data_IF_388808489302
#
_entry.id   IF_388808489302
#
_cell.length_a   1.000
_cell.length_b   1.000
_cell.length_c   1.000
_cell.angle_alpha   90.00
_cell.angle_beta   90.00
_cell.angle_gamma   90.00
#
_symmetry.space_group_name_H-M   'P 1'
#
loop_
_entity.id
_entity.type
_entity.pdbx_description
1 polymer ?
#
# COMPACT_ATOMS: atom_id res chain seq x y z
N UNK A 1 -27.48 -21.15 -1.78
CA UNK A 1 -27.60 -19.09 -1.92
C UNK A 1 -28.57 -18.49 -0.96
N UNK A 2 -26.98 -17.57 -0.50
CA UNK A 2 -27.59 -16.70 0.39
C UNK A 2 -27.26 -15.22 -0.30
N UNK A 3 -28.58 -14.26 -0.08
CA UNK A 3 -28.44 -13.06 -0.81
C UNK A 3 -28.52 -12.61 -2.27
N UNK A 4 -28.50 -13.71 -3.17
CA UNK A 4 -28.56 -13.12 -4.32
C UNK A 4 -27.36 -13.35 -5.19
N UNK A 5 -25.88 -13.64 -4.18
CA UNK A 5 -24.46 -13.95 -4.70
C UNK A 5 -25.26 -15.49 -5.51
N UNK A 6 -25.20 -14.59 -7.07
CA UNK A 6 -24.46 -16.03 -8.01
C UNK A 6 -23.48 -16.77 -7.72
N UNK A 7 -23.00 -17.73 -7.53
CA UNK A 7 -22.15 -18.47 -7.46
C UNK A 7 -20.97 -18.68 -8.80
N UNK A 8 -20.51 -17.46 -9.16
CA UNK A 8 -20.11 -17.60 -10.64
C UNK A 8 -18.44 -18.51 -10.89
N UNK A 9 -18.12 -19.45 -10.22
CA UNK A 9 -17.22 -20.06 -10.38
C UNK A 9 -16.18 -20.11 -11.49
N UNK A 10 -17.73 -20.24 -13.07
CA UNK A 10 -16.62 -20.67 -14.18
C UNK A 10 -17.12 -18.87 -14.78
N UNK A 11 -16.91 -17.83 -14.72
CA UNK A 11 -17.08 -16.85 -15.64
C UNK A 11 -15.27 -16.75 -15.96
N UNK A 12 -14.84 -17.24 -16.93
CA UNK A 12 -13.75 -17.20 -17.53
C UNK A 12 -13.47 -15.65 -17.68
N UNK A 13 -11.94 -15.51 -17.20
CA UNK A 13 -11.55 -14.08 -17.86
C UNK A 13 -10.52 -13.82 -16.90
N UNK A 14 -9.25 -14.41 -16.65
CA UNK A 14 -7.84 -13.18 -15.72
C UNK A 14 -8.02 -11.72 -16.59
N UNK A 15 -8.10 -10.54 -15.49
CA UNK A 15 -7.79 -9.30 -15.89
C UNK A 15 -6.57 -9.47 -17.27
N UNK A 16 -7.27 -8.84 -18.61
CA UNK A 16 -6.34 -9.24 -19.24
C UNK A 16 -4.96 -9.00 -19.39
N UNK A 17 -3.62 -9.00 -19.50
CA UNK A 17 -2.52 -8.70 -19.08
C UNK A 17 -1.84 -7.26 -20.07
N UNK A 18 -3.20 -6.81 -21.16
CA UNK A 18 -2.72 -5.71 -21.12
C UNK A 18 -3.53 -4.46 -20.64
N UNK A 19 -4.61 -4.78 -19.64
CA UNK A 19 -5.03 -3.80 -18.46
C UNK A 19 -4.02 -4.00 -17.20
N UNK A 20 -3.65 -4.25 -16.96
CA UNK A 20 -2.24 -4.52 -16.03
C UNK A 20 -1.42 -3.50 -16.47
N UNK A 21 -0.55 -4.07 -17.74
CA UNK A 21 0.90 -3.18 -17.92
C UNK A 21 -0.07 -1.89 -18.49
N UNK A 22 -0.82 -1.70 -18.98
CA UNK A 22 -1.33 -0.27 -18.92
C UNK A 22 -1.27 0.60 -17.90
N UNK A 23 -1.77 -0.50 -16.37
CA UNK A 23 -1.84 0.12 -15.19
C UNK A 23 -0.41 0.72 -14.80
N UNK A 24 0.51 -0.29 -14.50
CA UNK A 24 1.44 -0.75 -14.59
C UNK A 24 2.45 1.06 -15.79
N UNK A 25 2.28 1.54 -16.34
CA UNK A 25 2.59 2.65 -17.24
C UNK A 25 1.60 4.05 -16.80
N UNK A 26 0.54 3.45 -17.11
CA UNK A 26 -0.18 4.91 -16.94
C UNK A 26 -0.34 5.86 -15.47
N UNK A 27 -0.38 4.58 -14.57
CA UNK A 27 -0.36 5.09 -13.22
C UNK A 27 0.49 5.52 -12.42
N UNK A 28 1.65 5.47 -12.93
CA UNK A 28 2.71 5.95 -12.09
C UNK A 28 3.38 7.32 -12.96
N UNK A 29 2.75 7.43 -14.81
CA UNK A 29 3.11 8.18 -15.17
C UNK A 29 2.09 9.90 -14.60
N UNK A 30 0.68 9.28 -14.28
CA UNK A 30 -0.19 10.02 -14.12
C UNK A 30 0.32 10.59 -12.61
N UNK A 31 1.16 10.13 -11.46
CA UNK A 31 1.56 10.34 -10.20
C UNK A 31 2.55 11.53 -10.52
N UNK A 32 3.62 10.63 -11.56
CA UNK A 32 4.60 11.84 -11.94
C UNK A 32 4.27 13.10 -12.51
N UNK A 33 3.08 13.13 -13.55
CA UNK A 33 2.94 14.29 -14.00
C UNK A 33 2.36 15.20 -13.07
N UNK A 34 1.14 14.55 -12.18
CA UNK A 34 0.46 15.35 -11.19
C UNK A 34 2.03 16.06 -10.34
N UNK A 35 2.87 15.28 -9.85
CA UNK A 35 3.62 15.58 -8.91
C UNK A 35 4.50 16.73 -9.72
N UNK A 36 5.20 16.60 -10.48
CA UNK A 36 5.61 18.02 -11.15
C UNK A 36 5.19 18.89 -11.49
N UNK A 37 3.24 19.05 -11.82
CA UNK A 37 2.53 20.01 -11.80
C UNK A 37 2.65 20.78 -10.50
N UNK A 38 3.12 19.86 -9.13
CA UNK A 38 2.78 20.25 -8.01
C UNK A 38 3.74 20.61 -7.53
N UNK A 39 5.31 20.72 -7.56
CA UNK A 39 6.56 20.45 -7.64
C UNK A 39 6.92 19.74 -6.33
N UNK A 40 6.41 18.40 -6.23
CA UNK A 40 6.68 17.89 -5.18
C UNK A 40 7.77 16.35 -6.13
N UNK A 41 8.17 16.25 -7.65
CA UNK A 41 8.77 15.41 -8.16
C UNK A 41 10.26 16.45 -7.59
N UNK A 42 11.06 15.99 -6.63
CA UNK A 42 12.32 16.95 -6.65
C UNK A 42 13.62 15.17 -6.84
N UNK A 43 14.94 15.43 -6.31
CA UNK A 43 15.76 14.61 -5.74
C UNK A 43 15.74 13.83 -4.18
N UNK A 44 15.90 13.39 -4.13
CA UNK A 44 16.05 12.79 -2.56
C UNK A 44 17.58 13.42 -2.41
N UNK A 45 17.74 13.71 -0.88
CA UNK A 45 18.64 13.93 -0.20
C UNK A 45 19.05 12.88 0.47
N UNK A 46 20.19 12.80 0.89
CA UNK A 46 20.93 11.15 1.54
C UNK A 46 19.97 11.40 2.99
N UNK A 47 19.52 11.98 3.81
CA UNK A 47 18.62 11.98 4.72
C UNK A 47 17.32 11.31 4.24
N UNK A 48 16.91 11.88 3.24
CA UNK A 48 15.70 11.18 2.54
C UNK A 48 15.88 9.87 2.35
N UNK A 49 16.90 9.32 1.51
CA UNK A 49 17.39 7.92 1.97
C UNK A 49 17.38 7.04 2.89
N UNK A 50 17.71 7.73 3.89
CA UNK A 50 17.90 7.24 4.87
C UNK A 50 16.65 6.81 5.75
N UNK A 51 16.11 7.81 5.68
CA UNK A 51 14.25 7.10 6.13
C UNK A 51 13.64 6.71 5.54
N UNK A 52 13.94 6.28 3.96
CA UNK A 52 13.62 5.43 3.01
C UNK A 52 13.67 3.84 3.22
N UNK A 53 15.40 3.71 3.45
CA UNK A 53 15.92 2.62 3.90
C UNK A 53 15.39 2.00 5.42
N UNK A 54 14.96 3.07 6.34
CA UNK A 54 14.83 2.94 7.65
C UNK A 54 13.31 1.94 7.48
N UNK A 55 12.34 2.86 6.60
CA UNK A 55 10.99 2.68 6.41
C UNK A 55 11.36 0.71 5.89
N UNK A 56 11.62 0.93 4.76
CA UNK A 56 11.47 -0.51 4.33
C UNK A 56 11.80 -1.64 5.04
N UNK A 57 13.22 -0.98 5.97
CA UNK A 57 13.72 -2.24 7.12
C UNK A 57 12.67 -2.20 7.97
N UNK A 58 11.67 -1.48 8.60
CA UNK A 58 11.23 -1.45 9.49
C UNK A 58 9.64 -2.43 9.45
N UNK A 59 9.08 -1.85 8.28
CA UNK A 59 7.86 -2.55 7.45
C UNK A 59 8.67 -4.00 7.85
N UNK A 60 9.44 -4.45 7.34
CA UNK A 60 9.98 -5.63 7.25
C UNK A 60 10.30 -6.37 8.51
N UNK A 61 10.60 -6.03 8.99
CA UNK A 61 10.69 -6.60 10.63
C UNK A 61 9.07 -6.14 11.10
N UNK A 62 8.17 -5.54 11.08
CA UNK A 62 6.80 -5.46 11.73
C UNK A 62 6.18 -6.40 11.13
N UNK A 63 6.32 -6.97 9.00
CA UNK A 63 5.06 -7.58 8.86
C UNK A 63 5.26 -8.88 9.11
N UNK A 64 6.49 -9.22 9.05
CA UNK A 64 7.09 -10.84 9.42
C UNK A 64 7.85 -11.35 10.83
N UNK A 65 8.01 -10.33 11.88
CA UNK A 65 8.28 -11.07 13.03
C UNK A 65 7.06 -10.18 13.90
N UNK A 66 7.19 -9.15 13.99
CA UNK A 66 5.77 -8.71 14.54
C UNK A 66 4.59 -8.89 14.47
N UNK A 67 4.22 -8.79 12.70
CA UNK A 67 2.64 -8.79 12.75
C UNK A 67 2.41 -10.31 12.29
N UNK A 68 3.25 -11.53 12.05
CA UNK A 68 3.32 -12.84 11.99
C UNK A 68 2.77 -13.31 13.76
N UNK A 69 3.14 -12.87 15.02
CA UNK A 69 2.87 -12.74 16.43
C UNK A 69 1.53 -12.53 16.79
N UNK A 70 1.32 -11.17 16.20
CA UNK A 70 0.12 -10.42 16.35
C UNK A 70 -1.37 -10.93 15.47
N UNK A 71 -1.15 -11.57 14.13
CA UNK A 71 -2.23 -12.41 13.82
C UNK A 71 -2.59 -13.61 14.01
N UNK A 72 -1.83 -14.40 14.92
CA UNK A 72 -2.48 -15.13 16.03
C UNK A 72 -3.31 -14.99 16.80
N UNK A 73 -3.43 -13.66 17.25
CA UNK A 73 -4.06 -13.22 18.40
C UNK A 73 -5.79 -12.78 17.36
N UNK A 74 -5.67 -12.62 16.09
CA UNK A 74 -6.76 -12.33 15.27
C UNK A 74 -7.90 -13.77 15.29
N UNK A 75 -8.77 -13.54 15.68
CA UNK A 75 -9.67 -14.61 15.52
C UNK A 75 -9.87 -15.06 13.97
N UNK A 76 -10.09 -16.68 13.67
CA UNK A 76 -10.70 -16.47 11.99
C UNK A 76 -11.04 -16.43 11.71
N UNK A 77 -12.33 -15.83 12.10
CA UNK A 77 -13.52 -15.60 12.03
C UNK A 77 -13.46 -13.76 11.40
N UNK A 78 -12.31 -13.50 11.92
CA UNK A 78 -11.99 -11.19 12.07
C UNK A 78 -11.03 -12.08 10.44
N UNK A 79 -10.15 -13.16 10.87
CA UNK A 79 -8.48 -12.58 9.63
C UNK A 79 -9.02 -12.31 8.34
N UNK A 80 -9.82 -12.56 7.68
CA UNK A 80 -9.98 -12.01 5.92
C UNK A 80 -10.79 -10.51 6.30
N UNK A 81 -10.86 -9.76 7.73
CA UNK A 81 -11.27 -8.51 7.57
C UNK A 81 -9.63 -7.26 7.56
N UNK A 82 -8.89 -8.27 8.97
CA UNK A 82 -8.19 -7.40 9.76
C UNK A 82 -6.89 -8.53 9.75
N UNK A 83 -5.41 -7.39 9.13
CA UNK A 83 -4.65 -7.95 8.82
C UNK A 83 -3.56 -6.97 9.16
N UNK A 84 -3.40 -7.39 10.88
CA UNK A 84 -2.52 -6.32 11.86
C UNK A 84 -0.29 -6.20 10.87
N UNK A 85 -0.01 -7.01 10.58
CA UNK A 85 0.94 -7.27 9.74
C UNK A 85 1.14 -6.11 9.03
N UNK A 86 0.03 -6.78 7.88
CA UNK A 86 0.19 -5.22 6.93
C UNK A 86 -0.25 -4.07 7.20
N UNK A 87 -1.39 -3.89 8.28
CA UNK A 87 -1.39 -2.29 8.93
C UNK A 87 -0.16 -1.74 9.08
N UNK A 88 0.25 -2.64 10.16
CA UNK A 88 1.51 -1.80 10.83
C UNK A 88 2.69 -1.68 9.54
N UNK A 89 2.54 -2.30 8.38
CA UNK A 89 3.64 -1.48 7.67
C UNK A 89 3.29 -0.63 6.54
N UNK A 90 1.94 -0.70 6.68
CA UNK A 90 1.51 0.47 5.77
C UNK A 90 1.64 2.14 6.73
N UNK A 91 1.37 1.63 8.30
CA UNK A 91 1.30 2.99 9.15
C UNK A 91 2.85 3.25 9.44
N UNK A 92 3.39 2.46 9.61
CA UNK A 92 5.58 2.93 9.12
C UNK A 92 5.28 3.37 7.76
N UNK A 93 4.86 3.07 6.90
CA UNK A 93 5.26 3.60 5.50
C UNK A 93 4.67 4.95 5.43
N UNK A 94 3.44 5.33 5.96
CA UNK A 94 2.67 7.02 6.19
C UNK A 94 3.46 7.31 6.63
N UNK A 95 3.94 7.05 7.72
CA UNK A 95 5.11 8.10 8.49
C UNK A 95 6.72 8.58 7.71
N UNK A 96 6.95 7.47 7.15
CA UNK A 96 8.35 7.71 6.07
C UNK A 96 8.05 9.07 4.79
N UNK A 97 7.34 8.53 4.43
CA UNK A 97 6.10 9.62 2.82
C UNK A 97 6.06 10.67 3.32
N UNK A 98 5.51 10.92 5.09
CA UNK A 98 5.27 12.37 5.38
C UNK A 98 6.29 12.85 5.84
N UNK A 99 7.95 12.04 6.31
CA UNK A 99 8.87 13.00 6.37
C UNK A 99 9.60 13.45 5.21
N UNK A 100 9.58 12.16 4.28
CA UNK A 100 10.31 12.63 2.85
C UNK A 100 9.23 14.08 2.00
N UNK A 101 7.68 13.44 1.80
CA UNK A 101 7.24 14.26 1.61
C UNK A 101 7.52 14.54 -0.16
N UNK A 102 8.23 13.78 -0.92
CA UNK A 102 8.79 14.06 -2.21
C UNK A 102 8.03 12.24 -2.89
N UNK A 103 7.40 13.08 -4.17
CA UNK A 103 6.94 11.79 -4.77
C UNK A 103 8.00 10.65 -5.25
N UNK A 104 7.63 9.75 -5.18
CA UNK A 104 8.32 8.51 -5.09
C UNK A 104 9.05 7.96 -3.99
N UNK A 105 8.60 8.50 -2.88
CA UNK A 105 8.98 7.69 -2.07
C UNK A 105 8.01 6.57 -1.40
N UNK A 106 7.26 6.77 -1.53
CA UNK A 106 6.65 5.76 -1.23
C UNK A 106 6.80 4.04 -2.02
N UNK A 107 6.93 4.17 -3.57
CA UNK A 107 7.47 3.10 -4.41
C UNK A 107 8.79 2.87 -3.96
N UNK A 108 9.60 3.77 -3.46
CA UNK A 108 11.03 3.14 -3.33
C UNK A 108 11.22 2.84 -1.53
N UNK A 109 10.27 3.11 -0.98
CA UNK A 109 10.50 2.67 0.44
C UNK A 109 9.64 1.17 0.85
N UNK A 110 8.77 1.02 -0.57
CA UNK A 110 8.37 -0.51 -0.54
C UNK A 110 9.38 -1.65 -1.83
N UNK A 111 9.89 -0.80 -2.91
CA UNK A 111 11.57 -1.27 -3.34
C UNK A 111 12.46 -2.26 -1.93
N UNK A 112 12.55 -0.85 -0.81
CA UNK A 112 13.40 -1.35 -0.49
C UNK A 112 12.52 -3.04 0.59
N UNK A 113 10.99 -2.23 0.79
CA UNK A 113 10.92 -3.42 1.75
C UNK A 113 10.45 -5.41 1.00
N UNK A 114 10.36 -4.71 -0.10
CA UNK A 114 10.53 -5.92 -0.58
C UNK A 114 11.66 -6.84 -1.02
N UNK A 115 12.61 -6.01 -1.42
CA UNK A 115 14.26 -6.45 -1.17
C UNK A 115 14.31 -6.72 -0.19
N UNK A 116 14.47 -6.59 1.06
CA UNK A 116 14.39 -7.35 2.23
C UNK A 116 13.51 -8.21 2.56
N UNK A 117 12.54 -8.62 2.10
CA UNK A 117 11.53 -9.74 2.57
C UNK A 117 11.89 -10.42 1.86
N UNK A 118 12.35 -10.46 0.56
CA UNK A 118 12.89 -11.42 -0.90
C UNK A 118 13.81 -11.81 -0.11
N UNK A 119 15.03 -11.20 0.39
CA UNK A 119 16.28 -11.60 1.03
C UNK A 119 16.09 -12.39 2.34
N UNK A 120 15.24 -12.06 2.98
CA UNK A 120 15.11 -12.58 4.82
C UNK A 120 14.30 -13.33 4.94
N UNK A 121 13.07 -13.37 3.84
CA UNK A 121 11.91 -14.60 4.29
C UNK A 121 11.10 -15.36 3.33
N UNK A 122 11.62 -14.79 1.92
CA UNK A 122 11.11 -15.37 0.67
C UNK A 122 12.55 -15.88 0.14
N UNK A 123 13.48 -15.81 0.12
CA UNK A 123 15.16 -16.77 -0.01
C UNK A 123 15.52 -15.92 -0.95
N UNK A 124 14.70 -15.13 -2.25
CA UNK A 124 15.07 -15.02 -3.77
C UNK A 124 14.04 -15.83 -4.06
N UNK A 125 13.18 -16.34 -3.89
CA UNK A 125 12.01 -17.38 -3.96
C UNK A 125 11.00 -16.26 -4.54
N UNK A 126 11.10 -15.01 -3.81
CA UNK A 126 9.88 -13.95 -4.60
C UNK A 126 10.05 -14.12 -5.81
N UNK A 127 9.41 -13.82 -6.49
CA UNK A 127 9.17 -13.29 -7.84
C UNK A 127 9.16 -12.00 -8.34
N UNK A 128 10.59 -11.37 -9.42
CA UNK A 128 10.37 -10.05 -9.78
C UNK A 128 9.38 -9.45 -9.57
N UNK A 129 8.26 -9.61 -10.31
CA UNK A 129 6.90 -9.15 -10.08
C UNK A 129 6.34 -8.71 -8.87
N UNK A 130 6.51 -9.16 -8.12
CA UNK A 130 6.41 -8.47 -6.46
C UNK A 130 7.05 -6.94 -6.46
N UNK A 131 8.20 -6.78 -6.82
CA UNK A 131 8.38 -5.38 -6.75
C UNK A 131 7.56 -4.36 -7.55
N UNK A 132 7.30 -5.21 -8.71
CA UNK A 132 6.30 -4.41 -9.42
C UNK A 132 5.17 -3.87 -8.53
N UNK A 133 4.72 -5.10 -8.50
CA UNK A 133 3.84 -5.26 -7.24
C UNK A 133 3.18 -4.45 -6.36
N UNK A 134 4.02 -4.18 -5.15
CA UNK A 134 4.58 -3.73 -3.92
C UNK A 134 4.51 -2.23 -4.44
N UNK A 135 5.87 -1.90 -5.52
CA UNK A 135 6.25 -0.35 -5.57
C UNK A 135 4.92 0.24 -6.09
N UNK A 136 4.72 -0.56 -7.18
CA UNK A 136 3.77 0.31 -8.63
C UNK A 136 2.27 0.32 -7.95
N UNK A 137 1.93 -0.27 -6.94
CA UNK A 137 0.51 -0.51 -6.61
C UNK A 137 0.74 0.52 -4.97
N UNK A 138 0.88 -0.53 -3.94
CA UNK A 138 0.94 0.15 -2.72
C UNK A 138 1.78 1.47 -2.58
N UNK A 139 2.82 1.47 -2.75
CA UNK A 139 3.58 2.60 -2.79
C UNK A 139 3.52 3.71 -3.79
N UNK A 140 2.96 3.39 -4.89
CA UNK A 140 2.55 4.42 -5.84
C UNK A 140 1.27 5.34 -5.34
N UNK A 141 0.02 4.02 -4.43
CA UNK A 141 -1.12 5.08 -3.86
C UNK A 141 -0.38 5.30 -2.57
N UNK A 142 0.65 5.81 -2.21
CA UNK A 142 1.11 6.82 -1.21
C UNK A 142 1.78 7.71 -1.95
N UNK A 143 2.59 7.88 -2.83
CA UNK A 143 2.91 9.05 -3.85
C UNK A 143 1.89 9.57 -4.47
N UNK A 144 0.52 9.10 -4.96
CA UNK A 144 -0.08 9.60 -5.21
C UNK A 144 -1.17 10.79 -4.09
N UNK A 145 -0.75 9.94 -3.21
CA UNK A 145 -1.16 11.12 -1.84
C UNK A 145 -0.56 12.30 -1.98
N UNK A 146 0.80 12.19 -1.67
CA UNK A 146 1.98 13.23 -1.63
C UNK A 146 1.99 14.08 -2.96
N UNK A 147 1.74 13.52 -4.11
CA UNK A 147 1.38 14.30 -5.33
C UNK A 147 0.20 15.15 -5.57
N UNK A 148 -0.51 14.80 -4.77
CA UNK A 148 -2.32 15.12 -5.07
C UNK A 148 -2.26 16.14 -3.11
N UNK A 149 -1.51 15.97 -2.90
CA UNK A 149 -1.58 17.30 -1.64
C UNK A 149 -0.20 18.25 -1.78
N UNK A 150 0.43 18.25 -3.07
CA UNK A 150 1.61 19.15 -3.12
C UNK A 150 2.94 18.94 -1.99
N UNK A 151 2.58 17.68 -1.83
CA UNK A 151 4.08 17.30 -0.14
C UNK A 151 3.00 17.95 1.14
N UNK A 152 2.33 18.55 1.17
CA UNK A 152 1.78 18.83 2.78
C UNK A 152 0.88 17.99 3.13
N UNK A 153 1.01 16.95 2.80
CA UNK A 153 0.25 15.34 3.50
C UNK A 153 -0.14 15.55 5.13
N UNK A 154 -0.77 15.00 5.31
CA UNK A 154 -0.85 14.35 6.86
C UNK A 154 -1.88 15.52 7.42
N UNK A 155 -2.12 16.67 7.01
CA UNK A 155 -2.83 17.68 7.00
C UNK A 155 -1.53 18.82 8.03
N UNK A 156 -0.61 18.70 6.71
CA UNK A 156 0.98 19.49 7.20
C UNK A 156 1.05 20.79 7.21
N UNK A 157 -0.11 21.58 5.82
CA UNK A 157 0.14 22.85 5.39
C UNK A 157 0.12 23.75 6.42
N UNK A 158 0.19 25.28 5.98
CA UNK A 158 -0.18 26.74 6.51
C UNK A 158 -0.90 26.31 7.93
N UNK A 159 -2.05 25.25 7.97
CA UNK A 159 -2.96 24.89 9.40
C UNK A 159 -2.82 23.80 9.38
N UNK A 160 -2.05 23.31 10.12
CA UNK A 160 -1.79 21.89 10.69
C UNK A 160 -3.50 21.55 10.87
N UNK A 161 -3.49 20.14 10.37
CA UNK A 161 -5.00 19.58 10.98
C UNK A 161 -5.08 18.02 11.13
N UNK A 162 -5.24 17.69 12.06
CA UNK A 162 -5.58 16.02 12.53
C UNK A 162 -6.62 15.35 11.98
N UNK A 163 -7.79 16.48 11.68
CA UNK A 163 -9.01 15.98 11.08
C UNK A 163 -8.37 15.87 9.18
N UNK A 164 -7.61 16.78 8.53
CA UNK A 164 -7.38 15.86 7.31
C UNK A 164 -6.06 15.40 7.51
N UNK A 165 -5.45 14.90 8.49
CA UNK A 165 -4.45 13.74 8.28
C UNK A 165 -5.27 12.57 8.70
N UNK A 166 -6.38 12.31 9.52
CA UNK A 166 -7.38 11.38 9.55
C UNK A 166 -7.81 11.24 8.29
N UNK A 167 -8.60 12.24 7.38
CA UNK A 167 -8.79 11.67 5.90
C UNK A 167 -7.75 11.18 5.44
N UNK A 168 -6.98 12.04 4.74
CA UNK A 168 -5.98 11.94 4.15
C UNK A 168 -5.62 9.94 4.08
N UNK A 169 -5.32 9.90 5.36
CA UNK A 169 -4.95 8.50 5.66
C UNK A 169 -5.83 7.25 5.61
N UNK A 170 -7.14 7.89 6.23
CA UNK A 170 -8.36 6.73 5.68
C UNK A 170 -8.42 6.36 3.65
N UNK A 171 -8.14 7.77 3.58
CA UNK A 171 -8.90 8.01 2.06
C UNK A 171 -7.67 6.90 1.45
N UNK A 172 -6.81 6.70 1.31
CA UNK A 172 -4.98 6.22 1.06
C UNK A 172 -5.17 5.18 1.23
N UNK A 173 -5.62 4.65 2.42
CA UNK A 173 -5.71 3.05 3.26
C UNK A 173 -6.81 2.69 2.27
N UNK A 174 -8.52 3.15 1.73
CA UNK A 174 -8.98 1.81 0.79
C UNK A 174 -8.71 2.04 -0.33
N UNK A 175 -7.67 2.68 -0.66
CA UNK A 175 -6.97 2.00 -1.99
C UNK A 175 -6.39 0.78 -2.12
N UNK A 176 -5.87 0.39 -0.81
CA UNK A 176 -4.90 -0.68 -0.11
C UNK A 176 -5.62 -2.31 -0.29
N UNK A 177 -6.96 -2.18 -0.31
CA UNK A 177 -8.09 -2.82 -0.13
C UNK A 177 -8.02 -3.68 -1.68
N UNK A 178 -7.12 -3.08 -2.39
CA UNK A 178 -7.29 -3.09 -4.03
C UNK A 178 -6.42 -4.17 -4.78
N UNK A 179 -4.96 -3.97 -4.35
CA UNK A 179 -4.24 -4.63 -5.30
C UNK A 179 -3.98 -6.64 -4.95
N UNK A 180 -4.47 -6.86 -3.46
CA UNK A 180 -4.17 -8.15 -3.42
C UNK A 180 -5.72 -9.04 -3.95
N UNK A 181 -6.85 -8.39 -4.04
CA UNK A 181 -7.61 -9.05 -4.83
C UNK A 181 -7.69 -8.85 -6.23
N UNK A 182 -7.90 -7.85 -6.85
CA UNK A 182 -7.49 -7.73 -8.02
C UNK A 182 -6.13 -7.93 -8.87
N UNK A 183 -5.22 -7.02 -8.12
CA UNK A 183 -4.12 -7.88 -8.62
C UNK A 183 -3.49 -8.94 -8.58
N UNK A 184 -3.27 -9.46 -7.29
CA UNK A 184 -2.75 -10.33 -7.03
C UNK A 184 -3.81 -11.87 -7.79
N UNK A 185 -4.44 -11.89 -6.80
CA UNK A 185 -5.67 -13.16 -7.04
C UNK A 185 -6.36 -12.97 -8.78
N UNK A 186 -6.57 -11.85 -9.09
CA UNK A 186 -7.59 -11.95 -10.54
C UNK A 186 -6.37 -12.09 -11.96
N UNK A 187 -5.45 -11.69 -11.19
CA UNK A 187 -4.36 -11.78 -12.49
C UNK A 187 -2.77 -12.48 -12.46
N UNK A 188 -2.20 -11.97 -11.42
CA UNK A 188 -0.94 -12.74 -11.35
C UNK A 188 -1.07 -13.81 -10.68
N UNK A 189 -2.03 -14.48 -9.62
CA UNK A 189 -1.80 -15.89 -9.27
C UNK A 189 -2.20 -16.40 -10.46
N UNK A 190 -3.00 -16.59 -11.44
CA UNK A 190 -3.40 -17.14 -12.57
C UNK A 190 -2.51 -17.20 -13.83
N UNK A 191 -1.52 -15.69 -14.05
CA UNK A 191 -0.41 -15.80 -14.64
C UNK A 191 0.72 -16.34 -14.31
N UNK A 192 0.92 -16.75 -13.13
CA UNK A 192 2.26 -17.13 -12.76
C UNK A 192 2.20 -18.35 -12.11
N UNK A 193 0.89 -18.72 -11.61
CA UNK A 193 1.12 -20.13 -11.42
C UNK A 193 -0.08 -20.61 -11.51
N UNK A 194 -0.91 -20.08 -12.79
CA UNK A 194 -1.90 -20.85 -13.18
C UNK A 194 -3.04 -21.28 -12.68
N UNK A 195 -3.25 -20.35 -11.61
CA UNK A 195 -4.40 -20.73 -10.54
C UNK A 195 -6.07 -19.92 -11.55
N UNK A 196 -7.43 -20.87 -11.20
CA UNK A 196 -8.30 -20.33 -11.35
C UNK A 196 -8.59 -19.02 -10.61
N UNK A 197 -9.32 -17.93 -11.45
CA UNK A 197 -10.29 -16.86 -10.89
C UNK A 197 -11.21 -17.64 -10.74
N UNK A 198 -11.40 -17.19 -9.11
CA UNK A 198 -12.96 -16.50 -8.82
C UNK A 198 -13.19 -16.02 -8.22
N UNK A 199 -14.00 -14.82 -9.33
CA UNK A 199 -14.60 -13.22 -8.69
C UNK A 199 -15.88 -13.01 -7.76
N UNK A 200 -15.97 -14.11 -7.30
CA UNK A 200 -16.95 -14.42 -6.16
C UNK A 200 -16.10 -13.94 -4.92
N UNK A 201 -15.12 -14.95 -4.67
CA UNK A 201 -13.84 -14.43 -3.69
C UNK A 201 -13.43 -13.17 -4.06
N UNK A 202 -12.78 -12.66 -5.12
CA UNK A 202 -11.92 -11.58 -5.29
C UNK A 202 -13.19 -10.30 -4.89
N UNK A 203 -14.61 -10.71 -5.20
CA UNK A 203 -15.48 -9.27 -4.95
C UNK A 203 -15.44 -9.44 -3.69
N UNK A 204 -15.57 -10.38 -2.50
CA UNK A 204 -15.51 -10.65 -1.46
C UNK A 204 -14.38 -9.71 -0.66
N UNK A 205 -13.38 -10.77 -0.99
CA UNK A 205 -11.78 -10.03 -0.31
C UNK A 205 -11.88 -8.55 -0.46
N UNK A 206 -12.05 -7.78 -1.57
CA UNK A 206 -12.18 -5.76 -1.78
C UNK A 206 -13.07 -5.73 -1.07
N UNK A 207 -14.50 -5.83 -0.28
CA UNK A 207 -15.15 -5.78 0.40
C UNK A 207 -14.86 -5.70 2.06
N UNK A 208 -13.99 -7.19 2.60
CA UNK A 208 -13.91 -7.34 3.66
C UNK A 208 -12.38 -6.60 3.69
N UNK A 209 -11.96 -6.20 2.80
CA UNK A 209 -10.34 -5.13 3.01
C UNK A 209 -11.19 -3.72 3.48
N UNK A 210 -12.08 -3.48 2.39
CA UNK A 210 -12.83 -2.22 2.95
C UNK A 210 -13.37 -1.66 3.86
N UNK A 211 -13.62 -2.98 4.77
CA UNK A 211 -14.60 -2.72 6.03
C UNK A 211 -13.68 -2.32 7.10
N UNK A 212 -12.37 -2.69 7.47
CA UNK A 212 -11.92 -2.05 8.56
C UNK A 212 -10.30 -1.61 8.33
N UNK A 213 -10.10 -1.80 6.77
CA UNK A 213 -8.41 -1.01 6.55
C UNK A 213 -8.41 0.55 6.91
N UNK A 214 -9.21 1.47 6.94
CA UNK A 214 -9.63 2.87 7.06
C UNK A 214 -9.04 2.70 8.32
N UNK A 215 -9.02 2.44 9.39
CA UNK A 215 -8.86 2.20 10.76
C UNK A 215 -7.61 2.63 11.23
N UNK A 216 -6.80 1.64 10.28
CA UNK A 216 -5.37 1.53 10.23
C UNK A 216 -5.23 2.87 8.97
N UNK A 217 -5.42 3.64 7.74
CA UNK A 217 -5.23 4.26 7.52
C UNK A 217 -5.20 6.03 8.30
N UNK A 218 -6.19 5.88 8.92
CA UNK A 218 -6.66 6.96 10.37
C UNK A 218 -5.41 6.86 11.28
N UNK A 219 -5.45 5.64 11.65
CA UNK A 219 -3.99 5.85 13.02
C UNK A 219 -3.07 5.89 11.94
N UNK A 220 -2.71 6.07 11.10
CA UNK A 220 -1.30 6.39 10.50
C UNK A 220 -1.17 7.49 9.73
N UNK A 221 -1.89 8.31 9.54
CA UNK A 221 -2.34 9.57 8.84
C UNK A 221 -2.19 10.67 10.45
N UNK A 222 -2.63 10.14 11.29
CA UNK A 222 -2.39 11.04 12.86
C UNK A 222 -0.87 10.22 13.05
N UNK A 223 -0.57 9.49 13.23
CA UNK A 223 0.96 9.18 14.07
C UNK A 223 1.41 10.00 13.26
N UNK A 224 1.77 9.70 11.60
CA UNK A 224 2.79 10.70 10.43
C UNK A 224 2.68 12.68 11.13
N UNK A 225 1.06 12.68 10.85
CA UNK A 225 0.81 13.90 11.62
C UNK A 225 1.70 14.51 13.13
N UNK A 226 1.56 14.02 14.07
CA UNK A 226 2.55 13.93 15.23
C UNK A 226 4.04 13.99 14.96
N UNK A 227 4.23 12.69 14.63
CA UNK A 227 5.83 12.27 14.34
C UNK A 227 6.53 13.62 13.52
N UNK A 228 5.77 14.18 12.24
CA UNK A 228 6.46 15.42 12.04
C UNK A 228 6.48 16.40 12.32
N UNK A 229 5.73 16.69 13.18
CA UNK A 229 5.34 18.11 14.03
C UNK A 229 6.74 18.17 15.00
N UNK A 230 7.34 17.09 15.45
CA UNK A 230 7.75 17.01 16.49
C UNK A 230 9.71 16.85 15.74
N UNK A 231 9.89 16.56 14.56
CA UNK A 231 11.30 16.08 13.87
C UNK A 231 11.38 17.27 12.81
N UNK A 232 10.35 18.20 12.92
CA UNK A 232 10.47 19.51 12.18
C UNK A 232 11.13 20.83 13.23
N UNK A 233 11.53 20.47 14.45
CA UNK A 233 11.99 21.54 15.03
C UNK A 233 13.58 21.18 15.32
#
# INVERSE_FOLDING_TARGET
MFNGIKGLTDVAGEIPWEVVVAYYILAPLLVFLIGKKRGTVKSFSTLDWVYIGIGGALGTVWEFYIGTFVDKLVPAGAATYIDPGFWGRMVILMVIVGMVRKTGAGMASLLVFTLLSDQFHYGYGGQPLYFFYEALTYGLFLDLLVSVTGGTLFGLGSKPSKIIAAIEGGLVSLLWALPDPLIYDAFYRPFIYGAVVDWQAVIFKVEAGLAFIWIAGVIGGLVAHRVEKIVQI
#
